data_IF_457351763616
#
_entry.id   IF_457351763616
#
_cell.length_a   1.000
_cell.length_b   1.000
_cell.length_c   1.000
_cell.angle_alpha   90.00
_cell.angle_beta   90.00
_cell.angle_gamma   90.00
#
_symmetry.space_group_name_H-M   'P 1'
#
loop_
_entity.id
_entity.type
_entity.pdbx_description
1 polymer ?
#
# COMPACT_ATOMS: atom_id res chain seq x y z
N UNK A 1 -31.44 11.80 -32.76
CA UNK A 1 -32.85 11.22 -31.96
C UNK A 1 -33.46 11.72 -33.11
N UNK A 2 -35.10 11.15 -33.31
CA UNK A 2 -36.33 11.93 -33.62
C UNK A 2 -37.10 12.29 -33.09
N UNK A 3 -37.92 12.95 -33.96
CA UNK A 3 -38.97 14.02 -33.24
C UNK A 3 -40.22 13.17 -32.42
N UNK A 4 -40.22 11.89 -32.58
CA UNK A 4 -41.31 11.14 -32.18
C UNK A 4 -40.37 10.74 -30.72
N UNK A 5 -39.32 10.91 -30.37
CA UNK A 5 -38.42 10.17 -29.26
C UNK A 5 -38.71 11.44 -28.02
N UNK A 6 -38.62 12.76 -28.59
CA UNK A 6 -38.95 13.18 -27.47
C UNK A 6 -40.23 14.58 -27.53
N UNK A 7 -41.28 14.53 -28.75
CA UNK A 7 -42.35 15.06 -28.96
C UNK A 7 -43.45 15.10 -27.62
N UNK A 8 -43.97 16.32 -27.56
CA UNK A 8 -45.29 16.16 -26.45
C UNK A 8 -46.73 15.50 -27.23
N UNK A 9 -47.32 14.36 -27.00
CA UNK A 9 -48.01 13.71 -27.33
C UNK A 9 -49.67 14.33 -26.39
N UNK A 10 -49.29 15.01 -25.70
CA UNK A 10 -50.84 15.36 -25.24
C UNK A 10 -51.35 17.12 -25.78
N UNK A 11 -51.50 16.70 -26.88
CA UNK A 11 -51.69 17.35 -27.93
C UNK A 11 -53.41 18.80 -27.87
N UNK A 12 -53.01 19.86 -27.86
CA UNK A 12 -54.12 21.10 -27.34
C UNK A 12 -54.84 21.11 -28.76
N UNK A 13 -56.06 20.30 -28.97
CA UNK A 13 -56.60 20.21 -30.44
C UNK A 13 -58.00 21.22 -29.94
N UNK A 14 -58.48 22.18 -31.00
CA UNK A 14 -59.54 22.53 -31.32
C UNK A 14 -60.05 22.55 -32.45
N UNK A 15 -61.06 22.47 -32.86
CA UNK A 15 -62.08 22.81 -34.15
C UNK A 15 -62.05 24.07 -35.00
N UNK A 16 -62.06 24.52 -36.13
CA UNK A 16 -61.84 25.77 -36.66
C UNK A 16 -63.06 26.58 -36.72
N UNK A 17 -64.30 26.02 -36.10
CA UNK A 17 -65.34 26.95 -35.83
C UNK A 17 -65.67 27.12 -34.13
N UNK A 18 -64.84 26.65 -33.46
CA UNK A 18 -64.72 26.98 -32.07
C UNK A 18 -64.29 28.13 -31.67
N UNK A 19 -64.62 28.79 -30.49
CA UNK A 19 -64.26 30.66 -30.30
C UNK A 19 -63.07 30.82 -29.55
N UNK A 20 -62.72 31.41 -29.64
CA UNK A 20 -61.16 32.05 -28.82
C UNK A 20 -61.56 31.56 -27.50
N UNK A 21 -62.53 31.71 -26.70
CA UNK A 21 -62.37 31.39 -25.31
C UNK A 21 -62.45 30.08 -24.98
N UNK A 22 -63.00 29.02 -26.27
CA UNK A 22 -62.64 27.50 -26.00
C UNK A 22 -60.90 27.23 -26.16
N UNK A 23 -60.39 28.32 -27.07
CA UNK A 23 -59.30 27.85 -27.22
C UNK A 23 -58.32 28.20 -26.17
N UNK A 24 -58.53 29.21 -25.60
CA UNK A 24 -57.98 29.98 -24.46
C UNK A 24 -57.73 28.66 -22.96
N UNK A 25 -58.86 27.57 -23.12
CA UNK A 25 -59.33 27.29 -22.19
C UNK A 25 -58.49 25.91 -22.63
N UNK A 26 -58.30 25.37 -23.94
CA UNK A 26 -57.59 24.23 -24.37
C UNK A 26 -56.34 24.35 -24.04
N UNK A 27 -55.78 25.45 -24.49
CA UNK A 27 -54.23 25.71 -23.80
C UNK A 27 -53.94 25.90 -22.41
N UNK A 28 -54.94 26.49 -21.48
CA UNK A 28 -54.75 26.20 -20.29
C UNK A 28 -54.71 25.38 -19.59
N UNK A 29 -56.02 23.89 -20.56
CA UNK A 29 -55.89 22.88 -19.43
C UNK A 29 -54.55 21.82 -19.84
N UNK A 30 -54.23 22.28 -20.87
CA UNK A 30 -52.67 21.30 -21.56
C UNK A 30 -51.53 22.44 -21.38
N UNK A 31 -51.57 22.99 -20.52
CA UNK A 31 -50.81 24.08 -19.77
C UNK A 31 -49.28 24.40 -21.03
N UNK A 32 -49.91 24.94 -21.98
CA UNK A 32 -49.29 25.35 -23.26
C UNK A 32 -49.50 26.41 -24.05
N UNK A 33 -48.91 27.42 -24.45
CA UNK A 33 -49.28 28.75 -25.52
C UNK A 33 -50.19 28.35 -27.04
N UNK A 34 -49.90 27.51 -27.33
CA UNK A 34 -50.45 27.07 -28.75
C UNK A 34 -51.48 25.95 -28.72
N UNK A 35 -52.73 26.54 -29.77
CA UNK A 35 -53.43 25.03 -29.79
C UNK A 35 -53.24 24.85 -31.44
N UNK A 36 -53.47 23.78 -32.08
CA UNK A 36 -53.59 22.80 -32.92
C UNK A 36 -54.95 22.96 -33.49
N UNK A 37 -55.06 23.57 -34.59
CA UNK A 37 -56.73 23.70 -35.37
C UNK A 37 -57.16 22.74 -36.20
N UNK A 38 -57.74 21.77 -36.06
CA UNK A 38 -58.31 20.30 -37.39
C UNK A 38 -59.66 20.64 -37.02
N UNK A 39 -59.78 19.88 -38.73
CA UNK A 39 -61.34 19.35 -38.89
C UNK A 39 -61.94 18.62 -38.11
N UNK A 40 -63.55 18.35 -38.38
CA UNK A 40 -63.86 17.05 -37.56
C UNK A 40 -63.03 15.62 -37.98
N UNK A 41 -62.87 15.66 -38.88
CA UNK A 41 -61.37 14.35 -39.20
C UNK A 41 -60.21 14.11 -38.65
N UNK A 42 -59.75 15.39 -37.92
CA UNK A 42 -58.56 15.54 -36.67
C UNK A 42 -57.34 15.81 -37.61
N UNK A 43 -58.06 16.23 -39.33
CA UNK A 43 -56.61 16.52 -39.55
C UNK A 43 -56.05 18.15 -39.59
N UNK A 44 -54.89 18.52 -39.58
CA UNK A 44 -54.69 19.74 -39.23
C UNK A 44 -54.96 20.90 -40.22
N UNK A 45 -55.34 21.80 -39.73
CA UNK A 45 -55.47 23.06 -40.65
C UNK A 45 -55.03 24.59 -40.23
N UNK A 46 -54.46 24.32 -38.90
CA UNK A 46 -53.59 25.69 -38.63
C UNK A 46 -53.35 25.32 -36.85
N UNK A 47 -52.75 26.10 -36.48
CA UNK A 47 -52.38 26.15 -35.46
C UNK A 47 -52.19 27.68 -35.03
N UNK A 48 -52.72 28.07 -33.61
CA UNK A 48 -53.02 29.51 -32.82
C UNK A 48 -51.92 29.91 -31.55
N UNK A 49 -51.40 30.60 -31.46
CA UNK A 49 -50.85 31.29 -30.32
C UNK A 49 -51.29 31.90 -29.74
N UNK A 50 -51.05 32.47 -28.33
CA UNK A 50 -51.09 32.97 -27.29
C UNK A 50 -50.70 34.76 -27.94
N UNK A 51 -49.71 34.73 -29.17
CA UNK A 51 -50.42 35.94 -29.83
C UNK A 51 -51.23 36.15 -30.46
N UNK A 52 -51.66 34.93 -31.00
CA UNK A 52 -53.45 35.16 -31.88
C UNK A 52 -54.17 35.59 -31.11
N UNK A 53 -54.43 34.85 -30.08
CA UNK A 53 -55.42 35.63 -29.31
C UNK A 53 -55.29 36.68 -28.34
N UNK A 54 -54.23 37.27 -28.10
CA UNK A 54 -54.08 38.90 -27.72
C UNK A 54 -54.06 39.66 -28.85
N UNK A 55 -53.95 39.63 -29.77
CA UNK A 55 -54.07 39.81 -31.48
C UNK A 55 -55.86 40.25 -31.41
N UNK A 56 -56.70 39.14 -31.45
CA UNK A 56 -57.77 39.57 -31.41
C UNK A 56 -58.17 40.26 -30.35
N UNK A 57 -57.97 40.38 -29.22
CA UNK A 57 -58.61 40.92 -27.66
C UNK A 57 -58.22 42.35 -28.52
N UNK A 58 -56.78 42.85 -28.94
CA UNK A 58 -56.79 43.88 -28.73
C UNK A 58 -57.35 45.02 -29.95
N UNK A 59 -57.72 43.81 -31.57
CA UNK A 59 -58.20 44.05 -32.29
C UNK A 59 -59.81 44.11 -32.11
N UNK A 60 -60.09 44.39 -31.32
CA UNK A 60 -61.72 44.12 -30.15
C UNK A 60 -62.42 43.21 -30.95
N UNK A 61 -62.07 41.90 -31.60
CA UNK A 61 -62.97 41.03 -32.03
C UNK A 61 -62.72 39.43 -31.17
N UNK A 62 -63.40 39.43 -30.23
CA UNK A 62 -63.32 38.77 -28.76
C UNK A 62 -63.69 37.49 -29.60
N UNK A 63 -65.15 37.52 -30.33
CA UNK A 63 -65.88 36.24 -30.71
C UNK A 63 -65.75 35.94 -31.78
N UNK A 64 -64.31 36.19 -32.41
CA UNK A 64 -63.66 34.87 -33.42
C UNK A 64 -63.68 33.99 -33.54
N UNK A 65 -63.92 32.77 -34.51
CA UNK A 65 -63.41 31.26 -34.96
C UNK A 65 -61.82 31.37 -34.44
N UNK A 66 -61.52 29.97 -34.54
CA UNK A 66 -60.33 29.45 -34.31
C UNK A 66 -59.74 29.53 -35.80
N UNK A 67 -60.79 29.11 -36.74
CA UNK A 67 -60.25 29.53 -38.29
C UNK A 67 -59.90 31.04 -38.73
N UNK A 68 -60.69 32.52 -38.32
CA UNK A 68 -60.22 33.71 -38.06
C UNK A 68 -59.13 34.08 -37.56
N UNK A 69 -58.53 33.06 -36.22
CA UNK A 69 -56.80 33.61 -35.97
C UNK A 69 -56.34 32.77 -36.32
N UNK A 70 -56.03 31.47 -36.58
CA UNK A 70 -55.26 30.76 -36.84
C UNK A 70 -53.79 31.20 -38.15
N UNK A 71 -53.07 30.82 -37.52
CA UNK A 71 -51.63 30.58 -38.78
C UNK A 71 -52.12 29.02 -39.97
N UNK A 72 -52.78 29.50 -40.61
CA UNK A 72 -53.30 28.33 -41.60
C UNK A 72 -51.98 27.60 -42.13
N UNK A 73 -52.61 26.15 -42.31
CA UNK A 73 -51.37 24.99 -42.82
C UNK A 73 -50.98 25.42 -44.01
N UNK A 74 -50.87 25.94 -45.00
CA UNK A 74 -50.47 26.30 -45.63
C UNK A 74 -49.02 27.10 -45.94
N UNK A 75 -49.13 28.22 -44.68
CA UNK A 75 -47.99 29.06 -44.18
C UNK A 75 -47.05 27.82 -42.90
N UNK A 76 -47.89 26.94 -42.44
CA UNK A 76 -46.76 26.37 -41.01
C UNK A 76 -46.19 24.99 -41.56
N UNK A 77 -44.99 25.28 -40.79
CA UNK A 77 -43.99 24.43 -40.79
C UNK A 77 -44.78 23.06 -40.03
N UNK A 78 -44.09 22.13 -40.32
CA UNK A 78 -44.62 20.72 -39.45
C UNK A 78 -43.48 19.56 -39.62
N UNK A 79 -42.97 19.14 -38.45
CA UNK A 79 -42.47 17.44 -38.58
C UNK A 79 -43.38 16.71 -38.75
N UNK A 80 -42.75 15.30 -39.28
CA UNK A 80 -42.76 14.02 -38.69
C UNK A 80 -42.16 12.92 -37.82
N UNK A 81 -42.70 11.73 -37.18
CA UNK A 81 -42.28 11.09 -36.39
C UNK A 81 -40.64 10.78 -36.44
N UNK A 82 -39.96 11.01 -37.59
CA UNK A 82 -38.53 10.39 -38.39
C UNK A 82 -38.12 11.74 -38.70
N UNK A 83 -38.51 12.72 -38.53
CA UNK A 83 -37.36 14.13 -38.49
C UNK A 83 -36.50 14.04 -37.56
N UNK A 84 -35.45 14.47 -37.90
CA UNK A 84 -34.28 14.83 -37.14
C UNK A 84 -34.24 15.86 -35.55
N UNK A 85 -34.20 15.91 -34.56
CA UNK A 85 -34.26 16.83 -33.44
C UNK A 85 -33.72 18.13 -33.83
N UNK A 86 -32.27 17.81 -33.98
CA UNK A 86 -31.37 19.09 -34.78
C UNK A 86 -32.27 19.74 -36.10
N UNK A 87 -32.71 18.82 -36.68
CA UNK A 87 -33.51 19.58 -38.41
C UNK A 87 -34.50 21.02 -37.92
N UNK A 88 -35.59 20.04 -36.55
CA UNK A 88 -36.59 20.78 -35.92
C UNK A 88 -35.81 21.72 -35.52
N UNK A 89 -34.69 22.12 -34.72
CA UNK A 89 -34.18 22.91 -33.83
C UNK A 89 -33.30 24.25 -35.12
N UNK A 90 -32.99 23.55 -36.04
CA UNK A 90 -32.60 24.73 -37.12
C UNK A 90 -33.98 25.48 -37.40
N UNK A 91 -34.99 24.65 -37.89
CA UNK A 91 -36.37 24.79 -38.32
C UNK A 91 -37.22 26.56 -37.45
N UNK A 92 -36.73 25.91 -36.05
CA UNK A 92 -37.16 26.63 -35.31
C UNK A 92 -35.81 28.17 -35.25
N UNK A 93 -34.93 28.09 -34.99
CA UNK A 93 -34.13 29.23 -35.20
C UNK A 93 -33.98 30.00 -36.40
N UNK A 94 -34.32 28.88 -37.49
CA UNK A 94 -34.28 30.12 -39.12
C UNK A 94 -35.29 30.89 -39.18
N UNK A 95 -36.41 29.88 -38.91
CA UNK A 95 -38.07 30.60 -39.32
C UNK A 95 -38.50 31.67 -37.84
N UNK A 96 -37.91 32.07 -36.96
CA UNK A 96 -38.31 32.76 -34.62
C UNK A 96 -39.67 32.08 -34.85
N UNK A 97 -39.17 30.80 -34.76
CA UNK A 97 -41.03 29.90 -34.45
C UNK A 97 -40.28 28.99 -33.18
N UNK A 98 -41.51 29.20 -32.44
CA UNK A 98 -41.10 28.08 -31.09
C UNK A 98 -42.50 27.12 -30.50
N UNK A 99 -42.55 26.71 -31.91
CA UNK A 99 -43.58 25.26 -32.12
C UNK A 99 -43.72 24.44 -32.90
N UNK A 100 -43.77 23.25 -33.15
CA UNK A 100 -43.87 22.88 -34.45
C UNK A 100 -44.29 21.53 -33.89
N UNK A 101 -45.52 21.96 -34.92
CA UNK A 101 -46.71 20.27 -35.30
C UNK A 101 -45.65 19.07 -35.42
N UNK A 102 -46.01 18.22 -35.03
CA UNK A 102 -45.50 16.81 -35.72
C UNK A 102 -46.71 16.12 -35.84
N UNK A 103 -46.37 15.44 -37.22
CA UNK A 103 -48.10 15.36 -38.19
C UNK A 103 -47.62 14.03 -38.71
N UNK A 104 -48.44 13.07 -39.12
CA UNK A 104 -48.60 11.56 -39.59
C UNK A 104 -49.79 11.55 -40.47
N UNK A 105 -49.22 11.49 -41.77
CA UNK A 105 -50.45 11.25 -42.76
C UNK A 105 -51.93 12.48 -42.63
N UNK A 106 -51.21 13.81 -42.41
CA UNK A 106 -52.04 14.86 -42.00
C UNK A 106 -52.91 15.25 -40.63
N UNK A 107 -52.72 14.17 -40.08
CA UNK A 107 -53.10 13.71 -38.68
C UNK A 107 -52.15 14.59 -37.75
N UNK A 108 -52.35 15.36 -36.67
CA UNK A 108 -51.06 15.40 -35.79
C UNK A 108 -50.95 14.72 -34.41
N UNK A 109 -50.21 14.42 -34.29
CA UNK A 109 -49.41 13.00 -33.54
C UNK A 109 -48.82 13.67 -32.41
N UNK A 110 -48.48 14.73 -31.93
CA UNK A 110 -47.12 15.17 -31.35
C UNK A 110 -47.11 16.87 -31.67
N UNK A 111 -46.47 17.65 -30.47
CA UNK A 111 -45.64 18.85 -30.77
C UNK A 111 -44.43 18.62 -30.17
N UNK A 112 -43.65 19.77 -30.74
CA UNK A 112 -41.96 20.36 -30.65
C UNK A 112 -42.08 21.39 -29.72
N UNK A 113 -42.01 21.77 -28.86
CA UNK A 113 -41.82 23.52 -28.70
C UNK A 113 -40.80 23.76 -28.09
N UNK A 114 -40.29 24.99 -27.94
CA UNK A 114 -38.61 25.47 -28.10
C UNK A 114 -38.14 25.17 -26.42
N UNK A 115 -39.06 24.47 -25.44
CA UNK A 115 -38.21 24.42 -23.82
C UNK A 115 -37.81 22.52 -24.36
N UNK A 116 -38.97 21.77 -25.15
CA UNK A 116 -38.49 20.21 -25.29
C UNK A 116 -37.09 20.09 -26.40
N UNK A 117 -37.00 20.80 -27.12
CA UNK A 117 -35.51 21.17 -27.79
C UNK A 117 -34.44 21.00 -27.04
N UNK A 118 -34.44 22.84 -26.41
CA UNK A 118 -33.81 23.12 -25.99
C UNK A 118 -33.48 22.25 -24.30
N UNK A 119 -33.85 21.35 -23.86
CA UNK A 119 -33.93 20.73 -22.70
C UNK A 119 -32.79 19.15 -23.35
N UNK A 120 -33.72 18.50 -24.40
CA UNK A 120 -32.88 17.62 -25.07
C UNK A 120 -31.52 18.07 -25.73
N UNK A 121 -31.05 19.63 -25.98
CA UNK A 121 -30.13 20.05 -26.85
C UNK A 121 -28.81 19.80 -25.28
N UNK A 122 -29.22 20.80 -24.24
CA UNK A 122 -28.47 21.11 -23.64
C UNK A 122 -27.62 19.69 -22.54
N UNK A 123 -29.14 18.44 -22.49
CA UNK A 123 -28.88 17.25 -21.78
C UNK A 123 -27.43 16.77 -22.47
N UNK A 124 -27.73 16.87 -23.85
CA UNK A 124 -27.06 16.26 -24.40
C UNK A 124 -25.58 16.90 -24.70
N UNK A 125 -25.43 18.01 -24.38
CA UNK A 125 -24.12 19.05 -24.61
C UNK A 125 -23.58 18.29 -23.14
N UNK A 126 -24.72 18.52 -22.36
CA UNK A 126 -23.84 17.66 -20.81
C UNK A 126 -23.11 16.58 -20.44
N UNK A 127 -24.09 15.73 -21.36
CA UNK A 127 -23.28 14.23 -21.55
C UNK A 127 -22.16 14.56 -22.32
N UNK A 128 -21.86 14.75 -23.24
CA UNK A 128 -20.80 14.53 -24.33
C UNK A 128 -19.60 15.25 -23.10
N UNK A 129 -19.94 16.64 -22.86
CA UNK A 129 -18.93 17.22 -21.79
C UNK A 129 -18.46 16.73 -20.60
N UNK A 130 -19.37 15.57 -19.91
CA UNK A 130 -19.01 14.61 -19.10
C UNK A 130 -18.24 13.84 -19.24
N UNK A 131 -18.47 12.92 -20.23
CA UNK A 131 -17.54 12.19 -20.98
C UNK A 131 -16.31 12.10 -21.95
N UNK A 132 -16.24 13.34 -22.03
CA UNK A 132 -15.20 14.16 -22.56
C UNK A 132 -14.07 14.68 -21.04
N UNK A 133 -14.32 14.90 -20.44
CA UNK A 133 -14.00 15.34 -18.94
C UNK A 133 -13.70 14.07 -17.96
N UNK A 134 -14.06 13.10 -18.17
CA UNK A 134 -13.78 11.94 -18.00
C UNK A 134 -12.84 11.04 -18.76
N UNK A 135 -12.40 10.97 -19.79
CA UNK A 135 -11.34 11.06 -20.68
C UNK A 135 -9.89 11.76 -20.80
N UNK A 136 -10.50 12.91 -19.99
CA UNK A 136 -9.19 14.32 -19.97
C UNK A 136 -8.55 13.70 -18.52
N UNK A 137 -9.63 13.62 -17.84
CA UNK A 137 -9.10 13.15 -16.24
C UNK A 137 -8.25 12.02 -16.38
N UNK A 138 -8.76 10.67 -16.93
CA UNK A 138 -7.88 9.85 -16.82
C UNK A 138 -6.38 9.55 -17.71
N UNK A 139 -6.32 10.67 -18.95
CA UNK A 139 -5.11 10.97 -19.77
C UNK A 139 -4.19 12.01 -18.58
N UNK A 140 -4.76 13.06 -17.24
CA UNK A 140 -4.07 13.08 -16.84
C UNK A 140 -3.44 13.23 -15.31
N UNK A 141 -3.94 11.65 -15.61
CA UNK A 141 -4.07 10.76 -14.12
C UNK A 141 -2.67 9.65 -14.71
N UNK A 142 -2.63 9.36 -16.06
CA UNK A 142 -1.75 8.38 -16.54
C UNK A 142 0.10 9.70 -16.95
N UNK A 143 -0.75 10.52 -17.32
CA UNK A 143 0.74 11.87 -17.51
C UNK A 143 1.36 12.22 -16.22
N UNK A 144 0.24 12.13 -15.14
CA UNK A 144 1.50 12.23 -14.06
C UNK A 144 1.81 11.29 -13.05
N UNK A 145 1.51 10.07 -13.53
CA UNK A 145 2.44 9.11 -13.38
C UNK A 145 4.01 9.10 -12.86
N UNK A 146 4.68 8.80 -11.63
CA UNK A 146 5.98 8.81 -11.56
C UNK A 146 6.57 7.28 -12.38
N UNK A 147 5.54 6.23 -12.24
CA UNK A 147 6.15 4.83 -13.04
C UNK A 147 5.92 5.19 -14.61
N UNK A 148 6.66 4.46 -14.96
CA UNK A 148 6.84 4.13 -16.52
C UNK A 148 5.82 2.90 -16.74
N UNK A 149 4.75 3.22 -17.76
CA UNK A 149 3.45 2.21 -17.98
C UNK A 149 3.88 2.12 -19.80
N UNK A 150 3.45 0.86 -20.42
CA UNK A 150 3.57 0.22 -21.15
C UNK A 150 2.43 -0.57 -22.08
N UNK A 151 1.32 -0.39 -22.51
CA UNK A 151 0.78 -1.48 -22.99
C UNK A 151 1.30 -2.19 -24.28
N UNK A 152 1.00 -3.40 -24.10
CA UNK A 152 1.01 -4.06 -25.42
C UNK A 152 -0.10 -4.75 -25.97
N UNK A 153 -0.22 -5.50 -26.98
CA UNK A 153 -1.18 -6.16 -27.86
C UNK A 153 -0.89 -7.71 -27.46
N UNK A 154 -1.34 -8.70 -28.47
CA UNK A 154 -0.75 -10.00 -28.39
C UNK A 154 0.39 -10.08 -29.55
N UNK A 155 0.27 -9.77 -30.18
CA UNK A 155 1.55 -9.26 -31.37
C UNK A 155 2.80 -8.50 -30.26
N UNK A 156 3.09 -8.31 -29.25
CA UNK A 156 3.21 -7.16 -28.69
C UNK A 156 4.17 -6.45 -29.35
N UNK A 157 3.28 -5.58 -29.80
CA UNK A 157 3.29 -4.31 -30.61
C UNK A 157 2.80 -3.48 -29.29
N UNK A 158 3.55 -2.18 -28.93
CA UNK A 158 3.56 -1.42 -28.42
C UNK A 158 2.38 -0.51 -28.46
N UNK A 159 0.71 -0.23 -27.53
CA UNK A 159 -0.30 0.42 -27.76
C UNK A 159 -0.22 1.75 -27.13
N UNK A 160 0.35 1.87 -25.86
CA UNK A 160 0.54 2.57 -25.16
C UNK A 160 1.87 3.21 -24.30
N UNK A 161 2.38 4.27 -24.05
CA UNK A 161 3.64 4.48 -23.87
C UNK A 161 3.64 5.85 -23.06
N UNK A 162 3.57 5.79 -21.96
CA UNK A 162 3.12 7.33 -20.78
C UNK A 162 4.77 8.47 -21.37
N UNK A 163 4.39 9.50 -20.75
CA UNK A 163 5.72 10.28 -20.68
C UNK A 163 6.60 9.90 -19.38
N UNK A 164 6.41 9.16 -18.22
CA UNK A 164 7.32 8.54 -17.22
C UNK A 164 8.46 7.33 -18.38
N UNK A 165 7.85 6.44 -18.74
CA UNK A 165 8.19 5.31 -19.83
C UNK A 165 9.43 6.08 -20.47
N UNK A 166 8.73 7.29 -20.86
CA UNK A 166 10.08 7.82 -21.95
C UNK A 166 11.42 8.59 -21.17
N UNK A 167 10.87 9.28 -19.94
CA UNK A 167 12.21 9.39 -19.19
C UNK A 167 12.88 8.31 -18.39
N UNK A 168 12.49 7.07 -18.27
CA UNK A 168 13.54 5.86 -17.38
C UNK A 168 13.99 5.83 -18.70
N UNK A 169 12.65 4.69 -20.02
CA UNK A 169 13.37 4.41 -20.54
C UNK A 169 14.78 5.22 -21.82
N UNK A 170 15.03 6.40 -21.82
CA UNK A 170 15.46 7.39 -22.30
C UNK A 170 14.55 7.39 -23.87
N UNK A 171 13.34 6.50 -24.22
CA UNK A 171 13.13 6.34 -25.88
C UNK A 171 11.81 7.14 -25.82
N UNK A 172 11.17 7.68 -26.66
CA UNK A 172 10.48 8.38 -27.15
C UNK A 172 9.29 7.84 -27.55
N UNK A 173 7.98 7.79 -27.13
CA UNK A 173 6.54 7.58 -27.59
C UNK A 173 6.44 7.44 -29.12
N UNK A 174 7.13 8.67 -29.49
CA UNK A 174 6.77 8.27 -31.35
C UNK A 174 7.91 7.16 -31.80
N UNK A 175 8.83 6.69 -31.10
CA UNK A 175 9.90 5.81 -31.82
C UNK A 175 9.46 4.27 -31.43
N UNK A 176 8.53 4.18 -30.14
CA UNK A 176 7.70 3.23 -29.56
C UNK A 176 6.31 2.56 -29.91
N UNK A 177 5.98 3.35 -29.78
CA UNK A 177 4.34 3.10 -30.30
C UNK A 177 3.90 2.36 -31.93
N UNK A 178 3.54 1.38 -31.67
CA UNK A 178 3.12 0.54 -32.99
C UNK A 178 4.17 -0.02 -33.58
N UNK A 179 5.19 -0.28 -32.46
CA UNK A 179 6.28 -1.51 -32.50
C UNK A 179 6.36 -2.59 -31.85
N UNK A 180 6.85 -3.49 -32.71
CA UNK A 180 7.35 -4.79 -31.89
C UNK A 180 8.23 -4.82 -30.63
N UNK A 181 8.10 -5.21 -29.68
CA UNK A 181 9.02 -4.82 -28.64
C UNK A 181 9.57 -6.41 -28.41
N UNK A 182 10.96 -6.89 -29.00
CA UNK A 182 11.65 -8.09 -28.77
C UNK A 182 11.91 -8.44 -27.66
N UNK A 183 12.45 -7.58 -26.63
CA UNK A 183 12.25 -7.89 -25.28
C UNK A 183 11.33 -8.79 -24.57
N UNK A 184 9.87 -8.20 -24.95
CA UNK A 184 8.84 -9.16 -24.44
C UNK A 184 8.62 -10.40 -25.30
N UNK A 185 9.50 -11.10 -26.34
CA UNK A 185 9.31 -12.35 -26.86
C UNK A 185 10.49 -13.31 -25.90
N UNK A 186 11.25 -12.77 -25.06
CA UNK A 186 12.52 -13.43 -24.52
C UNK A 186 11.42 -14.59 -23.62
N UNK A 187 12.39 -15.55 -23.59
CA UNK A 187 11.35 -16.62 -23.19
C UNK A 187 11.03 -16.41 -21.28
N UNK A 188 11.98 -15.53 -20.68
CA UNK A 188 12.33 -14.98 -19.15
C UNK A 188 11.81 -13.85 -19.05
N UNK A 189 10.52 -13.23 -19.87
CA UNK A 189 10.08 -11.86 -20.26
C UNK A 189 8.48 -12.22 -19.20
N UNK A 190 8.86 -11.25 -18.01
CA UNK A 190 7.90 -11.25 -17.07
C UNK A 190 6.51 -10.94 -17.99
N UNK A 191 6.20 -10.13 -18.98
CA UNK A 191 5.20 -9.45 -20.06
C UNK A 191 4.74 -10.37 -21.18
N UNK A 192 5.58 -11.61 -20.96
CA UNK A 192 5.35 -13.20 -22.15
C UNK A 192 4.68 -14.23 -20.96
N UNK A 193 4.83 -14.36 -19.87
CA UNK A 193 4.62 -15.28 -18.88
C UNK A 193 3.38 -14.51 -18.88
N UNK A 194 3.06 -13.50 -18.72
CA UNK A 194 1.24 -12.95 -18.74
C UNK A 194 1.15 -13.20 -19.41
N UNK A 195 0.98 -13.29 -20.88
CA UNK A 195 0.58 -13.21 -21.93
C UNK A 195 0.18 -15.05 -22.26
N UNK A 196 0.54 -15.52 -21.89
CA UNK A 196 0.73 -16.90 -22.05
C UNK A 196 -0.28 -17.61 -20.95
N UNK A 197 -0.23 -17.11 -19.73
CA UNK A 197 -0.98 -17.65 -18.54
C UNK A 197 -1.98 -17.25 -18.13
N UNK A 198 -2.44 -15.58 -18.46
CA UNK A 198 -3.45 -15.22 -18.18
C UNK A 198 -3.94 -14.61 -16.73
N UNK A 199 -2.31 -14.86 -16.11
CA UNK A 199 -2.20 -14.51 -14.20
C UNK A 199 -1.26 -13.24 -14.31
N UNK A 200 -1.72 -12.18 -13.55
CA UNK A 200 -0.61 -11.41 -13.27
C UNK A 200 0.41 -11.71 -12.49
N UNK A 201 1.05 -10.91 -12.30
CA UNK A 201 2.82 -11.12 -11.88
C UNK A 201 3.44 -9.47 -11.40
N UNK A 202 3.04 -9.57 -9.80
CA UNK A 202 3.86 -8.21 -9.45
C UNK A 202 5.20 -8.36 -8.80
N UNK A 203 6.10 -7.36 -8.82
CA UNK A 203 6.94 -6.76 -7.61
C UNK A 203 8.04 -7.77 -8.40
N UNK A 204 8.02 -7.99 -9.84
CA UNK A 204 9.25 -8.83 -10.36
C UNK A 204 10.67 -7.72 -11.07
N UNK A 205 11.29 -8.13 -10.33
CA UNK A 205 12.37 -7.46 -10.24
C UNK A 205 13.54 -7.73 -11.43
N UNK A 206 13.64 -7.11 -12.57
CA UNK A 206 14.32 -7.18 -13.86
C UNK A 206 15.81 -6.35 -14.04
N UNK A 207 16.72 -6.84 -14.15
CA UNK A 207 17.56 -6.08 -14.35
C UNK A 207 18.10 -6.03 -16.53
N UNK A 208 18.12 -4.91 -16.51
CA UNK A 208 18.41 -4.56 -18.01
C UNK A 208 19.87 -4.59 -18.44
N UNK A 209 20.17 -5.00 -19.62
CA UNK A 209 21.98 -4.92 -20.09
C UNK A 209 22.58 -4.25 -19.84
N UNK A 210 21.99 -2.68 -19.41
CA UNK A 210 22.93 -1.52 -18.74
C UNK A 210 22.99 -1.35 -17.56
N UNK A 211 22.75 -2.55 -16.74
CA UNK A 211 22.47 -2.61 -15.11
C UNK A 211 22.00 -2.07 -14.29
N UNK A 212 20.97 -1.25 -15.03
CA UNK A 212 19.60 -0.46 -14.37
C UNK A 212 18.40 -1.64 -13.72
N UNK A 213 18.74 -1.90 -12.52
CA UNK A 213 17.04 -2.57 -11.81
C UNK A 213 15.90 -1.86 -11.91
N UNK A 214 15.06 -2.38 -12.49
CA UNK A 214 13.23 -2.19 -12.33
C UNK A 214 12.87 -3.32 -11.57
N UNK A 215 11.89 -2.74 -10.73
CA UNK A 215 10.49 -3.21 -10.52
C UNK A 215 9.78 -3.24 -10.88
N UNK A 216 9.20 -4.73 -11.64
CA UNK A 216 7.80 -4.44 -12.58
C UNK A 216 6.23 -5.24 -12.19
N UNK A 217 5.23 -4.66 -12.48
CA UNK A 217 4.05 -5.18 -12.39
C UNK A 217 3.43 -5.22 -13.71
N UNK A 218 2.93 -6.52 -13.94
CA UNK A 218 2.39 -7.04 -15.53
C UNK A 218 0.95 -7.52 -15.11
N UNK A 219 0.05 -6.68 -15.16
CA UNK A 219 -1.35 -7.65 -15.65
C UNK A 219 -2.00 -7.82 -17.03
N UNK A 220 -2.53 -8.87 -17.15
CA UNK A 220 -3.19 -9.02 -18.26
C UNK A 220 -4.26 -8.12 -18.29
N UNK A 221 -4.76 -7.67 -19.79
CA UNK A 221 -5.58 -7.00 -19.93
C UNK A 221 -6.58 -7.80 -21.22
N UNK A 222 -8.01 -8.04 -20.40
CA UNK A 222 -8.64 -9.02 -20.81
C UNK A 222 -10.05 -8.07 -21.64
N UNK A 223 -10.19 -9.15 -22.56
CA UNK A 223 -11.64 -8.24 -23.82
C UNK A 223 -12.24 -9.82 -23.51
N UNK A 224 -13.22 -9.84 -23.86
CA UNK A 224 -13.98 -10.93 -24.02
C UNK A 224 -13.95 -12.21 -23.45
N UNK A 225 -12.98 -12.18 -21.92
CA UNK A 225 -12.90 -13.25 -21.17
C UNK A 225 -11.43 -13.92 -21.88
N UNK A 226 -10.51 -13.62 -22.60
CA UNK A 226 -9.25 -13.84 -23.43
C UNK A 226 -8.06 -12.64 -22.91
N UNK A 227 -7.15 -12.91 -22.47
CA UNK A 227 -6.10 -12.29 -22.42
C UNK A 227 -5.49 -11.31 -24.21
N UNK A 228 -6.05 -9.84 -24.30
CA UNK A 228 -5.89 -8.72 -25.41
C UNK A 228 -4.74 -8.60 -25.25
N UNK A 229 -3.83 -8.51 -24.51
CA UNK A 229 -2.59 -7.62 -24.62
C UNK A 229 -2.00 -7.77 -22.75
N UNK A 230 -1.15 -6.80 -22.72
CA UNK A 230 -0.67 -6.72 -21.52
C UNK A 230 -0.11 -5.03 -21.08
N UNK A 231 -0.77 -4.83 -19.92
CA UNK A 231 -0.40 -3.61 -18.85
C UNK A 231 0.93 -3.94 -18.11
N UNK A 232 2.07 -3.36 -18.53
CA UNK A 232 3.35 -3.44 -17.71
C UNK A 232 3.24 -2.00 -17.31
N UNK A 233 3.50 -1.71 -15.72
CA UNK A 233 4.54 -0.66 -14.78
C UNK A 233 5.64 -0.91 -14.66
N UNK A 234 6.51 0.05 -14.85
CA UNK A 234 7.76 -0.02 -14.18
C UNK A 234 8.29 0.59 -13.20
N UNK A 235 9.25 1.11 -12.40
CA UNK A 235 10.05 1.65 -11.99
C UNK A 235 11.61 1.13 -11.62
N UNK A 236 12.23 2.48 -11.45
CA UNK A 236 13.71 2.24 -11.50
C UNK A 236 13.83 2.20 -10.11
N UNK A 237 14.63 1.09 -9.12
CA UNK A 237 14.85 1.26 -7.98
C UNK A 237 16.63 0.85 -8.05
N UNK A 238 17.23 1.37 -9.05
CA UNK A 238 18.38 1.37 -9.16
C UNK A 238 19.29 1.20 -7.91
N UNK A 239 18.96 3.20 -7.49
CA UNK A 239 19.70 3.53 -6.52
C UNK A 239 19.34 3.34 -5.14
N UNK A 240 18.08 2.97 -5.36
CA UNK A 240 18.05 2.10 -3.77
C UNK A 240 18.68 0.36 -3.87
N UNK A 241 18.84 0.11 -4.78
CA UNK A 241 19.60 -1.21 -4.47
C UNK A 241 21.21 -0.78 -4.30
N UNK A 242 21.41 0.13 -5.06
CA UNK A 242 22.91 0.59 -5.06
C UNK A 242 23.27 1.15 -3.19
N UNK A 243 22.24 1.78 -2.86
CA UNK A 243 21.96 2.60 -1.32
C UNK A 243 22.04 1.10 -0.31
N UNK A 244 21.42 0.66 -0.43
CA UNK A 244 21.01 -1.13 0.30
C UNK A 244 22.02 -1.73 0.00
N UNK A 245 23.09 -2.06 -1.03
CA UNK A 245 24.16 -2.62 -1.32
C UNK A 245 25.34 -1.97 -0.02
N UNK A 246 25.08 -0.38 -0.45
CA UNK A 246 26.39 0.36 0.79
C UNK A 246 26.04 0.09 1.90
N UNK A 247 24.72 0.19 2.28
CA UNK A 247 24.45 -0.18 3.77
C UNK A 247 24.71 -0.68 4.29
N UNK A 248 25.14 -2.36 3.44
CA UNK A 248 25.94 -3.68 4.03
C UNK A 248 26.86 -4.09 4.29
N UNK A 249 27.29 -2.93 3.30
CA UNK A 249 29.20 -2.87 2.56
C UNK A 249 29.42 -1.59 4.10
N UNK A 250 29.07 -1.43 4.43
CA UNK A 250 29.29 -0.20 5.83
C UNK A 250 29.25 -0.63 6.94
N UNK A 251 27.97 -1.56 6.92
CA UNK A 251 27.64 -2.56 7.93
C UNK A 251 28.96 -3.30 8.12
N UNK A 252 29.07 -4.15 7.31
CA UNK A 252 30.54 -5.51 7.17
C UNK A 252 31.79 -4.58 7.83
N UNK A 253 31.97 -3.66 6.73
CA UNK A 253 33.05 -2.78 7.39
C UNK A 253 33.47 -2.21 8.65
N UNK A 254 31.81 -1.93 9.34
CA UNK A 254 32.27 -1.31 10.86
C UNK A 254 32.03 -2.89 11.60
N UNK A 255 31.71 -4.10 11.38
CA UNK A 255 31.39 -4.95 12.17
C UNK A 255 32.78 -6.07 11.71
N UNK A 256 33.84 -5.76 10.65
CA UNK A 256 35.08 -5.55 10.72
C UNK A 256 36.51 -5.40 11.20
N UNK A 257 35.65 -3.48 11.47
CA UNK A 257 36.92 -2.69 12.35
C UNK A 257 36.46 -2.97 13.91
N UNK A 258 35.39 -3.69 13.79
CA UNK A 258 35.02 -4.32 15.41
C UNK A 258 36.36 -5.35 15.69
N UNK A 259 36.32 -6.25 14.87
CA UNK A 259 37.25 -7.17 15.17
C UNK A 259 38.50 -7.01 15.20
N UNK A 260 39.02 -5.61 15.09
CA UNK A 260 40.26 -5.02 15.26
C UNK A 260 40.37 -4.47 16.63
N UNK A 261 39.64 -3.95 17.46
CA UNK A 261 39.30 -3.75 18.60
C UNK A 261 39.27 -5.00 19.51
N UNK A 262 39.02 -6.79 19.02
CA UNK A 262 39.02 -7.74 20.18
C UNK A 262 40.70 -7.37 20.53
N UNK A 263 40.96 -8.37 21.67
CA UNK A 263 41.84 -8.08 22.16
C UNK A 263 43.33 -9.17 22.09
N UNK A 264 42.79 -9.69 21.27
CA UNK A 264 43.99 -10.71 20.25
C UNK A 264 43.01 -11.98 18.87
N UNK A 265 43.81 -11.60 17.88
CA UNK A 265 43.76 -12.87 16.88
C UNK A 265 43.25 -14.16 17.18
N UNK A 266 43.80 -14.64 18.42
CA UNK A 266 43.56 -15.66 19.40
C UNK A 266 41.40 -15.88 19.69
N UNK A 267 41.91 -14.54 20.34
CA UNK A 267 39.74 -14.60 20.72
C UNK A 267 38.85 -14.66 19.76
N UNK A 268 39.37 -13.78 18.84
CA UNK A 268 38.26 -13.51 17.51
C UNK A 268 38.65 -15.11 16.90
N UNK A 269 39.70 -15.92 16.91
CA UNK A 269 39.77 -17.17 15.83
C UNK A 269 38.48 -18.19 17.00
N UNK A 270 38.54 -17.62 18.37
CA UNK A 270 37.69 -18.80 19.45
C UNK A 270 36.78 -18.85 18.73
N UNK A 271 35.90 -17.35 18.76
CA UNK A 271 34.79 -17.02 18.35
C UNK A 271 34.25 -17.57 17.28
N UNK A 272 34.71 -16.87 16.36
CA UNK A 272 34.63 -17.13 14.72
C UNK A 272 34.06 -18.58 14.56
N UNK A 273 35.05 -20.04 14.97
CA UNK A 273 35.02 -21.00 15.11
C UNK A 273 33.94 -21.63 16.20
N UNK A 274 33.39 -21.17 16.33
CA UNK A 274 32.03 -21.47 17.92
C UNK A 274 30.87 -21.19 16.75
N UNK A 275 30.72 -22.23 16.47
CA UNK A 275 29.26 -22.37 16.03
C UNK A 275 27.28 -21.82 17.00
N UNK A 276 26.87 -21.28 16.31
CA UNK A 276 25.31 -20.79 16.84
C UNK A 276 24.30 -21.66 15.88
N UNK A 277 23.07 -20.99 16.34
CA UNK A 277 22.20 -22.42 16.10
C UNK A 277 20.94 -21.44 16.18
N UNK A 278 20.41 -21.26 14.55
CA UNK A 278 18.79 -20.71 14.96
C UNK A 278 18.03 -21.02 14.47
N UNK A 279 16.94 -21.26 15.54
CA UNK A 279 16.60 -22.05 16.58
C UNK A 279 14.63 -21.54 16.09
N UNK A 280 13.71 -23.03 15.88
CA UNK A 280 12.78 -22.51 16.45
C UNK A 280 12.28 -23.70 17.62
N UNK A 281 11.23 -23.06 19.02
CA UNK A 281 10.93 -23.67 19.66
C UNK A 281 9.37 -23.92 19.84
N UNK A 282 9.21 -25.36 20.18
CA UNK A 282 8.41 -26.33 19.87
C UNK A 282 7.77 -26.49 21.81
N UNK A 283 6.39 -25.56 21.86
CA UNK A 283 6.14 -25.85 23.06
C UNK A 283 5.46 -26.62 23.62
N UNK A 284 5.12 -27.76 22.60
CA UNK A 284 4.53 -29.10 23.27
C UNK A 284 5.52 -29.93 23.09
N UNK A 285 6.64 -29.95 22.77
CA UNK A 285 7.68 -31.08 23.33
C UNK A 285 8.72 -30.71 24.01
N UNK A 286 9.08 -29.37 23.99
CA UNK A 286 10.24 -28.75 24.56
C UNK A 286 11.37 -28.53 24.30
N UNK A 287 11.55 -29.12 22.61
CA UNK A 287 12.24 -29.33 21.60
C UNK A 287 12.66 -28.15 20.82
N UNK A 288 13.86 -28.02 20.35
CA UNK A 288 14.18 -26.86 19.21
C UNK A 288 14.52 -27.72 17.86
N UNK A 289 14.20 -26.66 16.93
CA UNK A 289 14.28 -27.32 15.54
C UNK A 289 15.59 -26.13 14.85
N UNK A 290 16.22 -26.84 14.50
CA UNK A 290 17.25 -25.74 13.44
C UNK A 290 17.37 -25.63 12.10
N UNK A 291 16.94 -24.30 12.14
CA UNK A 291 16.89 -23.55 10.95
C UNK A 291 17.37 -23.05 9.75
N UNK A 292 18.93 -22.99 10.55
CA UNK A 292 19.98 -21.93 10.18
C UNK A 292 21.52 -22.44 10.87
N UNK A 293 22.42 -22.59 10.58
CA UNK A 293 23.91 -22.96 11.36
C UNK A 293 24.20 -21.32 10.93
N UNK A 294 25.17 -21.00 11.81
CA UNK A 294 25.58 -19.87 11.92
C UNK A 294 27.31 -20.25 12.51
N UNK A 295 28.16 -20.13 11.45
CA UNK A 295 29.28 -21.27 11.25
C UNK A 295 30.57 -20.54 12.43
N UNK A 296 30.19 -18.62 12.39
CA UNK A 296 31.02 -17.84 13.38
C UNK A 296 29.84 -17.30 14.22
N UNK A 297 28.80 -17.57 14.64
CA UNK A 297 28.03 -17.54 15.82
C UNK A 297 28.21 -16.28 17.03
N UNK A 298 29.38 -17.13 17.73
CA UNK A 298 30.05 -16.90 18.48
C UNK A 298 30.38 -15.35 18.58
N UNK A 299 30.84 -14.97 17.15
CA UNK A 299 31.45 -13.95 17.05
C UNK A 299 30.27 -12.74 16.93
N UNK A 300 29.48 -13.40 15.88
CA UNK A 300 28.01 -12.43 16.44
C UNK A 300 27.44 -12.49 17.04
N UNK A 301 27.32 -13.30 18.10
CA UNK A 301 27.15 -12.77 19.58
C UNK A 301 28.06 -11.93 20.49
N UNK A 302 28.91 -12.08 20.36
CA UNK A 302 30.09 -11.35 21.18
C UNK A 302 29.82 -9.48 20.26
N UNK A 303 29.49 -9.39 19.35
CA UNK A 303 29.16 -8.38 18.17
C UNK A 303 28.01 -7.66 19.41
N UNK A 304 26.91 -8.80 18.89
CA UNK A 304 25.68 -8.38 19.90
C UNK A 304 25.64 -7.93 20.60
N UNK A 305 26.38 -8.36 21.69
CA UNK A 305 26.78 -8.01 23.04
C UNK A 305 27.31 -6.85 23.22
N UNK A 306 28.27 -6.37 22.41
CA UNK A 306 28.97 -5.12 22.51
C UNK A 306 28.06 -4.23 21.91
N UNK A 307 26.85 -3.97 21.06
CA UNK A 307 25.94 -3.54 20.40
C UNK A 307 24.82 -2.81 21.67
N UNK A 308 24.70 -3.75 22.38
CA UNK A 308 24.03 -3.74 23.41
C UNK A 308 24.51 -2.96 24.51
N UNK A 309 25.53 -3.52 24.86
CA UNK A 309 26.07 -2.59 25.78
C UNK A 309 26.92 -0.97 25.69
N UNK A 310 26.35 -0.90 23.98
CA UNK A 310 26.96 0.73 23.44
C UNK A 310 25.66 1.37 23.78
N UNK A 311 24.35 0.46 23.47
CA UNK A 311 22.87 1.64 23.28
C UNK A 311 22.89 2.21 24.85
N UNK A 312 23.38 0.51 25.89
CA UNK A 312 23.01 1.57 27.33
C UNK A 312 24.05 2.17 27.64
N UNK A 313 25.07 2.05 26.83
CA UNK A 313 25.76 3.07 27.39
C UNK A 313 25.37 4.82 26.94
N UNK A 314 24.83 4.92 25.84
CA UNK A 314 24.30 6.11 25.42
C UNK A 314 23.40 6.57 25.98
N UNK A 315 22.65 5.84 26.64
CA UNK A 315 21.15 6.13 27.88
C UNK A 315 21.80 6.38 28.85
N UNK A 316 23.64 6.34 29.74
CA UNK A 316 23.66 6.86 30.74
C UNK A 316 24.19 5.65 31.39
N UNK A 317 23.50 4.06 31.21
CA UNK A 317 23.66 3.19 32.14
C UNK A 317 24.95 2.93 32.36
N UNK A 318 26.12 3.24 31.31
CA UNK A 318 27.44 3.13 32.29
C UNK A 318 28.02 3.78 33.25
N UNK A 319 27.91 5.74 32.90
CA UNK A 319 27.90 6.26 34.06
C UNK A 319 27.76 6.38 34.91
N UNK A 320 27.24 5.21 35.93
CA UNK A 320 26.63 4.63 37.18
C UNK A 320 27.36 4.24 37.95
N UNK A 321 27.77 4.49 39.20
CA UNK A 321 28.71 4.18 40.26
C UNK A 321 28.08 2.39 40.65
N UNK A 322 29.61 2.13 40.45
CA UNK A 322 29.55 0.41 40.50
C UNK A 322 29.58 -0.42 39.03
N UNK A 323 29.10 0.51 37.58
CA UNK A 323 29.74 -0.31 36.46
C UNK A 323 30.78 0.58 36.23
N UNK A 324 31.89 -0.52 35.98
CA UNK A 324 33.14 -0.18 35.10
C UNK A 324 33.14 -0.58 34.53
N UNK A 325 33.42 0.20 32.69
CA UNK A 325 33.02 0.33 31.43
C UNK A 325 33.99 -0.94 30.77
N UNK A 326 35.21 -0.86 31.27
CA UNK A 326 36.51 -1.37 30.97
C UNK A 326 36.64 -2.95 31.78
N UNK A 327 36.08 -3.01 32.71
CA UNK A 327 35.64 -4.47 33.16
C UNK A 327 34.90 -4.86 32.64
N UNK A 328 33.15 -4.71 32.21
CA UNK A 328 32.11 -5.33 31.38
C UNK A 328 32.40 -5.62 30.04
N UNK A 329 33.07 -4.74 29.77
CA UNK A 329 33.23 -4.64 28.03
C UNK A 329 34.19 -6.39 28.03
N UNK A 330 35.05 -6.04 28.96
CA UNK A 330 36.35 -7.13 28.90
C UNK A 330 35.63 -8.67 29.01
N UNK A 331 34.49 -8.55 30.25
CA UNK A 331 33.55 -9.61 30.16
C UNK A 331 32.96 -10.18 29.56
N UNK A 332 32.72 -9.22 28.45
CA UNK A 332 31.97 -9.45 27.05
C UNK A 332 32.15 -10.00 26.15
N UNK A 333 33.76 -9.70 26.25
CA UNK A 333 34.39 -10.34 25.30
C UNK A 333 34.87 -11.81 25.13
N UNK A 334 35.07 -12.00 26.53
CA UNK A 334 36.33 -13.04 26.70
C UNK A 334 34.84 -13.84 27.44
N UNK A 335 33.31 -13.87 27.67
CA UNK A 335 33.14 -14.40 28.30
C UNK A 335 32.71 -16.02 27.41
N UNK A 336 32.92 -16.24 26.33
CA UNK A 336 32.25 -17.34 25.68
C UNK A 336 33.91 -18.00 25.31
N UNK A 337 33.33 -19.49 25.95
CA UNK A 337 34.30 -20.29 25.85
C UNK A 337 33.91 -21.60 25.68
N UNK A 338 32.59 -21.22 24.41
CA UNK A 338 31.73 -22.77 24.71
C UNK A 338 32.33 -23.85 23.64
N UNK A 339 31.45 -25.32 23.80
CA UNK A 339 31.61 -26.37 23.01
C UNK A 339 30.41 -26.22 22.42
N UNK A 340 30.24 -26.53 21.20
CA UNK A 340 29.05 -26.35 20.43
C UNK A 340 28.93 -27.93 19.43
N UNK A 341 27.44 -28.53 20.33
CA UNK A 341 27.16 -29.92 19.21
C UNK A 341 27.07 -29.58 18.05
N UNK A 342 27.43 -30.35 16.83
CA UNK A 342 27.65 -30.54 15.47
C UNK A 342 25.85 -30.73 15.41
N UNK A 343 24.91 -29.95 14.92
CA UNK A 343 23.80 -29.88 14.28
C UNK A 343 23.43 -29.68 12.94
N UNK A 344 22.22 -30.29 12.60
CA UNK A 344 22.00 -29.81 10.71
C UNK A 344 20.56 -28.76 10.90
N UNK A 345 20.50 -28.41 9.79
CA UNK A 345 19.17 -28.09 9.33
C UNK A 345 18.00 -28.97 9.35
N UNK A 346 17.14 -28.56 9.94
CA UNK A 346 16.34 -29.62 10.31
C UNK A 346 15.82 -30.36 11.58
N UNK A 347 17.47 -30.50 12.21
CA UNK A 347 16.96 -31.57 13.00
C UNK A 347 16.51 -30.79 14.10
N UNK A 348 15.59 -32.12 14.69
CA UNK A 348 15.03 -31.79 16.38
C UNK A 348 15.81 -32.24 17.42
N UNK A 349 16.09 -31.24 18.39
CA UNK A 349 16.73 -31.74 19.61
C UNK A 349 16.40 -31.37 20.85
N UNK A 350 16.65 -31.61 22.13
CA UNK A 350 16.53 -31.13 23.14
C UNK A 350 17.63 -30.69 23.66
N UNK A 351 17.29 -29.02 24.24
CA UNK A 351 18.77 -28.32 24.16
C UNK A 351 19.03 -28.82 25.23
N UNK A 352 18.54 -29.40 26.91
CA UNK A 352 19.04 -29.34 27.43
C UNK A 352 20.02 -31.08 27.69
N UNK A 353 19.74 -31.67 26.76
CA UNK A 353 20.57 -32.75 26.45
C UNK A 353 21.77 -32.20 25.28
N UNK A 354 21.49 -31.95 24.75
CA UNK A 354 22.64 -31.96 23.53
C UNK A 354 23.38 -30.65 23.64
N UNK A 355 23.41 -29.31 24.57
CA UNK A 355 23.86 -28.28 24.85
C UNK A 355 24.84 -28.94 26.12
N UNK A 356 25.93 -28.44 26.31
CA UNK A 356 26.96 -28.16 27.80
C UNK A 356 26.03 -27.36 28.69
N UNK A 357 26.06 -27.87 29.64
CA UNK A 357 25.66 -26.78 31.16
C UNK A 357 26.76 -25.71 30.41
N UNK A 358 25.93 -24.56 30.60
CA UNK A 358 26.32 -23.05 30.81
C UNK A 358 27.31 -22.95 31.92
N UNK A 359 26.90 -23.42 33.18
CA UNK A 359 27.87 -23.30 34.27
C UNK A 359 29.43 -23.55 33.78
N UNK A 360 29.39 -24.72 33.31
CA UNK A 360 30.68 -25.61 32.71
C UNK A 360 31.81 -24.68 31.70
N UNK A 361 30.97 -24.08 31.05
CA UNK A 361 31.66 -23.27 30.40
C UNK A 361 31.82 -21.60 30.76
N UNK A 362 31.26 -21.41 31.75
CA UNK A 362 31.46 -20.04 32.29
C UNK A 362 32.79 -20.08 32.93
N UNK A 363 32.82 -21.01 34.01
CA UNK A 363 34.11 -21.90 34.74
C UNK A 363 35.48 -21.84 33.63
N UNK A 364 35.17 -22.54 32.57
CA UNK A 364 35.98 -22.96 31.40
C UNK A 364 36.83 -21.30 30.52
N UNK A 365 35.77 -20.48 30.52
CA UNK A 365 36.36 -19.39 30.08
C UNK A 365 37.15 -18.74 30.96
N UNK A 366 36.24 -18.64 32.19
CA UNK A 366 37.10 -17.49 33.40
C UNK A 366 38.66 -18.19 33.62
N UNK A 367 38.53 -19.44 33.65
CA UNK A 367 40.43 -20.17 33.55
C UNK A 367 41.13 -20.04 32.51
N UNK A 368 40.66 -19.58 31.31
CA UNK A 368 41.00 -19.33 30.20
C UNK A 368 41.24 -17.59 30.46
N UNK A 369 40.82 -17.02 30.80
CA UNK A 369 41.27 -15.75 31.01
C UNK A 369 42.02 -14.96 31.95
N UNK A 370 42.23 -15.61 33.07
CA UNK A 370 42.74 -15.97 34.48
C UNK A 370 44.41 -16.33 33.92
N UNK A 371 44.45 -17.46 33.38
CA UNK A 371 45.89 -17.94 33.12
C UNK A 371 46.53 -17.79 31.57
N UNK A 372 45.82 -17.35 30.55
CA UNK A 372 46.09 -16.91 29.56
C UNK A 372 45.92 -15.43 28.59
N UNK A 373 45.27 -14.49 29.48
CA UNK A 373 45.19 -13.19 29.14
C UNK A 373 44.92 -12.22 30.01
N UNK A 374 45.29 -12.89 31.16
CA UNK A 374 46.20 -11.80 32.20
C UNK A 374 45.20 -10.51 32.90
N UNK A 375 43.85 -10.93 32.96
CA UNK A 375 42.55 -9.82 33.00
C UNK A 375 42.59 -9.72 34.72
N UNK A 376 42.05 -8.76 34.85
CA UNK A 376 41.82 -8.50 36.57
C UNK A 376 41.08 -9.60 37.20
N UNK A 377 41.20 -9.76 38.49
CA UNK A 377 40.40 -10.62 39.56
C UNK A 377 38.73 -10.34 39.28
N UNK A 378 38.24 -9.20 38.89
CA UNK A 378 37.23 -8.55 38.72
C UNK A 378 36.35 -9.25 37.44
N UNK A 379 36.84 -8.98 36.20
CA UNK A 379 36.88 -9.85 34.85
C UNK A 379 36.57 -11.11 34.73
N UNK A 380 37.34 -11.97 35.73
CA UNK A 380 37.24 -13.13 36.21
C UNK A 380 36.11 -13.96 36.74
N UNK A 381 35.99 -13.08 37.49
CA UNK A 381 35.02 -13.29 38.91
C UNK A 381 33.37 -13.14 38.10
N UNK A 382 33.64 -11.75 36.85
CA UNK A 382 32.44 -11.86 36.30
C UNK A 382 32.18 -12.97 35.76
N UNK A 383 33.07 -13.42 34.68
CA UNK A 383 32.86 -14.27 33.55
C UNK A 383 32.34 -15.95 34.41
N UNK A 384 33.07 -16.16 35.51
CA UNK A 384 33.49 -17.13 36.12
C UNK A 384 31.57 -17.63 36.51
N UNK A 385 31.13 -16.63 36.98
CA UNK A 385 29.76 -16.41 37.45
C UNK A 385 28.47 -16.31 36.49
N UNK A 386 28.90 -16.09 35.55
CA UNK A 386 27.44 -14.47 34.87
C UNK A 386 26.27 -15.88 34.38
N UNK A 387 26.23 -17.40 34.32
CA UNK A 387 25.22 -18.11 34.02
C UNK A 387 24.87 -18.54 35.29
N UNK A 388 25.28 -18.03 36.97
CA UNK A 388 24.69 -18.47 37.83
C UNK A 388 23.51 -17.21 38.40
N UNK A 389 22.63 -17.60 39.14
CA UNK A 389 21.74 -16.49 39.62
C UNK A 389 22.24 -16.34 41.17
N UNK A 390 21.74 -15.33 41.63
CA UNK A 390 22.56 -14.31 42.82
C UNK A 390 22.56 -15.43 44.25
N UNK A 391 21.49 -16.29 43.78
CA UNK A 391 21.31 -17.24 45.14
C UNK A 391 22.47 -18.26 45.05
N UNK A 392 22.76 -18.32 43.96
CA UNK A 392 24.06 -19.66 43.73
C UNK A 392 25.66 -18.56 43.94
N UNK A 393 25.52 -17.78 44.21
CA UNK A 393 26.79 -16.88 44.14
C UNK A 393 27.58 -17.15 45.35
N UNK A 394 29.11 -17.56 45.42
CA UNK A 394 29.32 -17.61 46.67
C UNK A 394 29.55 -16.75 47.53
N UNK A 395 29.62 -16.92 49.14
CA UNK A 395 29.45 -16.25 50.49
C UNK A 395 30.12 -15.16 50.17
N UNK A 396 31.70 -15.15 49.34
CA UNK A 396 32.38 -13.91 49.38
C UNK A 396 32.89 -13.18 48.24
N UNK A 397 31.93 -13.55 47.43
CA UNK A 397 31.05 -12.65 45.95
C UNK A 397 31.67 -11.36 46.13
N UNK A 398 32.10 -10.76 45.49
CA UNK A 398 32.54 -9.20 46.03
C UNK A 398 31.22 -7.96 45.51
N UNK A 399 30.91 -8.11 46.38
CA UNK A 399 29.61 -6.95 46.64
C UNK A 399 29.55 -6.19 45.22
N UNK A 400 30.72 -5.27 45.03
CA UNK A 400 30.67 -4.18 44.47
C UNK A 400 30.85 -4.55 42.57
N UNK A 401 30.84 -5.96 42.76
CA UNK A 401 30.67 -6.33 41.39
C UNK A 401 28.99 -6.94 40.80
N UNK A 402 28.21 -6.25 41.69
CA UNK A 402 27.07 -7.15 41.79
C UNK A 402 25.86 -6.49 40.56
N UNK A 403 26.30 -5.18 40.47
CA UNK A 403 25.61 -4.01 39.34
C UNK A 403 26.40 -4.46 38.03
N UNK A 404 27.37 -4.79 37.78
CA UNK A 404 27.88 -5.88 36.26
C UNK A 404 27.29 -6.47 36.26
N UNK A 405 27.23 -7.90 37.53
CA UNK A 405 27.14 -8.69 37.45
C UNK A 405 25.46 -9.28 36.75
N UNK A 406 24.52 -8.32 37.40
CA UNK A 406 23.42 -8.43 36.69
C UNK A 406 22.95 -8.03 35.45
N UNK A 407 24.06 -6.75 34.78
CA UNK A 407 24.10 -6.15 33.82
C UNK A 407 24.81 -7.03 32.83
N UNK A 408 25.89 -7.47 32.92
CA UNK A 408 26.07 -8.59 32.11
C UNK A 408 25.26 -9.90 32.10
N UNK A 409 25.01 -10.48 32.75
CA UNK A 409 23.92 -11.49 31.96
C UNK A 409 22.74 -10.99 31.50
N UNK A 410 21.84 -9.35 31.82
CA UNK A 410 20.90 -9.22 30.64
C UNK A 410 21.30 -8.90 29.48
N UNK A 411 22.57 -8.44 29.35
CA UNK A 411 23.47 -8.33 27.82
C UNK A 411 23.48 -9.89 27.25
N UNK A 412 24.28 -10.58 28.20
CA UNK A 412 24.46 -12.13 27.36
C UNK A 412 23.07 -12.64 26.63
N UNK A 413 22.08 -12.54 27.79
CA UNK A 413 20.66 -13.12 27.22
C UNK A 413 19.83 -12.59 26.32
N UNK A 414 20.14 -11.02 26.46
CA UNK A 414 19.77 -10.49 24.75
C UNK A 414 20.87 -10.64 23.36
N UNK A 415 21.96 -10.58 23.93
CA UNK A 415 22.98 -11.28 22.81
C UNK A 415 22.85 -11.96 21.91
N UNK A 416 22.36 -13.49 22.87
CA UNK A 416 22.07 -14.84 22.16
C UNK A 416 20.89 -14.59 21.53
N UNK A 417 19.58 -13.88 22.06
CA UNK A 417 18.41 -13.69 21.50
C UNK A 417 18.45 -13.41 20.28
N UNK A 418 18.97 -12.23 20.00
CA UNK A 418 19.32 -10.87 19.05
C UNK A 418 20.06 -11.96 17.68
N UNK A 419 21.29 -13.38 18.08
CA UNK A 419 21.88 -13.62 17.28
C UNK A 419 21.27 -15.31 17.07
N UNK A 420 20.29 -15.82 17.44
CA UNK A 420 20.02 -17.32 17.35
C UNK A 420 18.51 -17.22 17.18
N UNK A 421 17.47 -15.97 17.06
CA UNK A 421 15.68 -15.79 17.00
C UNK A 421 15.73 -14.72 16.38
N UNK A 422 16.63 -13.54 16.21
CA UNK A 422 15.90 -12.23 15.38
C UNK A 422 15.29 -11.46 16.58
N UNK A 423 15.47 -11.79 17.11
CA UNK A 423 14.87 -11.35 18.97
C UNK A 423 15.06 -9.50 18.29
N UNK A 424 13.91 -8.89 18.91
CA UNK A 424 13.72 -6.92 18.72
C UNK A 424 14.17 -6.76 20.17
N UNK A 425 14.92 -5.58 20.58
CA UNK A 425 14.90 -5.17 21.40
C UNK A 425 14.38 -3.95 21.83
N UNK A 426 14.64 -3.38 23.09
CA UNK A 426 14.32 -2.09 22.77
C UNK A 426 14.80 -1.41 24.97
N UNK A 427 15.15 -0.23 25.13
CA UNK A 427 15.92 -0.14 26.54
C UNK A 427 14.88 1.24 27.12
N UNK A 428 14.27 1.32 28.37
CA UNK A 428 14.40 2.37 29.17
C UNK A 428 15.36 2.39 29.97
N UNK A 429 16.17 3.52 30.22
CA UNK A 429 16.42 3.64 31.81
C UNK A 429 16.00 4.55 32.82
N UNK A 430 15.70 4.56 33.75
CA UNK A 430 16.19 5.44 34.67
C UNK A 430 16.52 5.51 36.11
N UNK A 431 17.73 6.36 36.36
CA UNK A 431 18.79 6.06 37.32
C UNK A 431 19.29 4.60 36.96
N UNK A 432 19.46 3.46 38.55
CA UNK A 432 19.53 2.46 38.35
C UNK A 432 18.56 0.97 37.60
N UNK A 433 17.56 1.52 37.40
CA UNK A 433 16.59 1.15 36.48
C UNK A 433 16.27 0.79 35.17
N UNK A 434 16.90 -0.22 35.14
CA UNK A 434 16.97 -0.90 33.11
C UNK A 434 15.60 -1.49 33.40
N UNK A 435 14.71 -1.10 32.17
CA UNK A 435 13.47 -1.78 31.99
C UNK A 435 13.82 -2.54 29.97
N UNK A 436 13.46 -3.83 29.89
CA UNK A 436 14.01 -4.12 28.61
C UNK A 436 12.68 -4.68 28.35
N UNK A 437 12.57 -4.83 27.03
CA UNK A 437 11.50 -4.64 25.79
C UNK A 437 12.01 -5.93 25.24
N UNK A 438 11.69 -7.26 25.65
CA UNK A 438 12.36 -8.38 24.01
C UNK A 438 10.73 -8.74 23.44
N UNK A 439 10.99 -8.85 21.79
CA UNK A 439 10.58 -9.61 21.24
C UNK A 439 10.80 -10.76 20.69
N UNK A 440 11.01 -12.06 21.02
CA UNK A 440 11.51 -13.40 20.72
C UNK A 440 10.54 -14.08 20.13
N UNK A 441 11.14 -15.29 19.56
CA UNK A 441 10.10 -16.34 18.45
C UNK A 441 9.48 -17.26 20.05
N UNK A 442 10.57 -17.28 20.71
CA UNK A 442 10.51 -18.34 22.12
C UNK A 442 9.69 -17.41 23.12
N UNK A 443 8.56 -18.03 23.85
CA UNK A 443 7.49 -17.82 24.57
C UNK A 443 8.27 -17.26 26.35
N UNK A 444 9.10 -18.10 27.10
CA UNK A 444 9.74 -17.54 27.58
C UNK A 444 10.73 -16.47 27.64
N UNK A 445 11.00 -15.47 26.66
CA UNK A 445 11.82 -14.46 26.48
C UNK A 445 11.15 -13.44 25.91
N UNK A 446 9.73 -13.76 24.96
CA UNK A 446 9.08 -12.00 24.53
C UNK A 446 8.36 -12.06 25.70
N UNK A 447 8.81 -10.95 26.51
CA UNK A 447 8.41 -10.28 27.81
C UNK A 447 9.16 -8.67 27.79
N UNK A 448 8.40 -7.79 28.73
CA UNK A 448 8.91 -6.80 29.11
C UNK A 448 9.71 -7.35 30.34
N UNK A 449 10.97 -6.67 30.87
CA UNK A 449 11.28 -7.11 32.47
C UNK A 449 11.88 -5.29 32.64
N UNK A 450 11.91 -5.42 33.91
CA UNK A 450 12.04 -4.21 34.77
C UNK A 450 13.53 -4.42 35.81
N UNK A 451 14.69 -4.08 36.21
CA UNK A 451 15.57 -4.50 36.91
C UNK A 451 16.28 -3.36 37.27
N UNK A 452 16.56 -3.31 38.33
CA UNK A 452 17.29 -2.07 39.30
C UNK A 452 18.12 -3.14 39.61
N UNK A 453 19.33 -2.55 39.12
CA UNK A 453 21.04 -2.72 38.74
C UNK A 453 21.58 -2.46 40.29
N UNK A 454 20.63 -1.75 41.47
CA UNK A 454 21.77 -1.82 42.61
C UNK A 454 21.13 -2.78 43.70
N UNK A 455 19.99 -2.76 43.62
CA UNK A 455 18.57 -3.84 45.00
C UNK A 455 19.18 -5.18 43.82
N UNK A 456 18.64 -5.50 42.39
CA UNK A 456 18.74 -6.25 42.24
C UNK A 456 17.09 -6.86 41.84
N UNK A 457 15.94 -6.34 42.83
CA UNK A 457 14.67 -6.04 42.12
C UNK A 457 13.89 -6.36 40.60
N UNK A 458 13.23 -7.27 40.26
CA UNK A 458 12.87 -7.64 38.95
C UNK A 458 11.78 -7.27 39.54
N UNK A 459 11.04 -6.65 37.76
CA UNK A 459 9.67 -7.01 37.71
C UNK A 459 9.39 -7.07 35.96
N UNK A 460 8.13 -8.47 36.23
CA UNK A 460 8.11 -9.05 34.47
C UNK A 460 6.79 -8.31 34.58
N UNK A 461 6.58 -8.05 33.14
CA UNK A 461 5.02 -7.56 32.35
C UNK A 461 5.20 -8.57 31.09
N UNK A 462 4.10 -9.00 31.23
CA UNK A 462 3.25 -9.77 30.22
C UNK A 462 2.22 -9.16 30.40
N UNK A 463 1.38 -9.02 28.65
CA UNK A 463 0.51 -8.72 27.91
C UNK A 463 -0.70 -9.34 28.85
N UNK A 464 -0.88 -10.17 29.92
CA UNK A 464 -2.08 -11.04 30.61
C UNK A 464 -2.17 -10.65 32.33
N UNK A 465 -1.03 -10.06 33.06
CA UNK A 465 -1.32 -9.87 34.69
C UNK A 465 0.42 -9.20 34.82
N UNK A 466 0.16 -8.23 36.16
CA UNK A 466 1.31 -7.86 36.27
C UNK A 466 1.52 -8.94 37.65
N UNK A 467 2.53 -9.44 37.60
CA UNK A 467 2.83 -10.78 38.45
C UNK A 467 4.53 -9.94 38.92
N UNK A 468 4.31 -9.33 40.39
CA UNK A 468 5.42 -9.15 41.32
C UNK A 468 6.13 -10.47 41.60
N UNK A 469 7.21 -11.04 41.39
CA UNK A 469 8.23 -12.06 42.23
C UNK A 469 8.81 -11.34 43.51
N UNK A 470 8.09 -11.67 44.26
CA UNK A 470 8.59 -11.51 45.57
C UNK A 470 9.40 -12.97 45.98
N UNK A 471 10.48 -13.10 46.05
CA UNK A 471 11.09 -14.55 46.90
C UNK A 471 10.53 -14.37 48.18
N UNK A 472 10.10 -15.89 48.27
CA UNK A 472 9.60 -16.27 49.57
C UNK A 472 10.61 -15.92 50.58
N UNK A 473 10.46 -14.76 52.02
CA UNK A 473 11.65 -14.41 53.53
C UNK A 473 10.91 -16.02 54.17
N UNK A 474 12.03 -17.00 54.11
CA UNK A 474 12.23 -18.11 55.58
C UNK A 474 12.43 -17.54 56.80
N UNK A 475 11.65 -17.31 57.24
CA UNK A 475 11.18 -16.76 58.79
C UNK A 475 11.94 -17.75 59.45
N UNK A 476 12.85 -17.55 60.34
CA UNK A 476 13.55 -18.53 61.73
C UNK A 476 14.49 -19.90 60.94
#
# INVERSE_FOLDING_TARGET
MLAQDIMVTNLPIVLVDQNMFTVAQEMMAKKTSHALVTDRENRLLGLISGYDLRKAVAEGNPECTAEQMMTPRQRLVVAYPDTPVEEVADLMSSRGITQVPVVSDEVPVGYLNLNTVLDYTTETVRKTRNELAQIRQAALLIESMSEGLVVVDRDYCICEFNPAAERISGKTAEKMLGRVSKMYKDYDSPVRQVMETGRPLYNVEVESSSGHVFITNNVPVMMEGETAGVLQTFTDITDMKKMQHQLLKTKDELDNAFALTLPNSQVEKKLKSTPEYRDIYHLATGQIEVTEVIDDGGYHHVVNALKVAADLNEKGLMSLLGIDKDILVEALIFHVGKSQPVLNVGQKVDPRQVFEDSRLHAHRSADIVERYYGKSSDVVTLIRYHHHTEAELPGDFPTHLLPMFRLLRIIDGLSAGLTRRDARIGFRVNGSRLTVLEHNGHPGYDRTIEVDLYTGQEFVYNEKKVVSVKREAVAQ
#
